data_IF_788734495592
#
_entry.id   IF_788734495592
#
_cell.length_a   1.000
_cell.length_b   1.000
_cell.length_c   1.000
_cell.angle_alpha   90.00
_cell.angle_beta   90.00
_cell.angle_gamma   90.00
#
_symmetry.space_group_name_H-M   'P 1'
#
loop_
_entity.id
_entity.type
_entity.pdbx_description
1 polymer ?
#
# COMPACT_ATOMS: atom_id res chain seq x y z
N UNK A 1 -11.76 -11.93 10.19
CA UNK A 1 -10.45 -11.94 9.78
C UNK A 1 -10.68 -13.42 8.07
N UNK A 2 -12.14 -13.60 8.51
CA UNK A 2 -12.30 -14.13 7.16
C UNK A 2 -11.72 -14.00 5.19
N UNK A 3 -11.85 -12.34 5.43
CA UNK A 3 -11.62 -11.34 4.17
C UNK A 3 -10.50 -11.67 3.78
N UNK A 4 -9.35 -11.93 4.66
CA UNK A 4 -8.04 -11.99 4.79
C UNK A 4 -7.43 -13.15 4.13
N UNK A 5 -8.54 -14.55 5.19
CA UNK A 5 -7.95 -15.75 4.83
C UNK A 5 -8.32 -15.80 3.43
N UNK A 6 -9.57 -15.68 2.63
CA UNK A 6 -10.11 -15.52 1.60
C UNK A 6 -9.10 -14.80 0.52
N UNK A 7 -8.62 -13.68 0.92
CA UNK A 7 -8.10 -12.93 0.03
C UNK A 7 -6.26 -13.75 -0.09
N UNK A 8 -5.97 -14.17 1.12
CA UNK A 8 -4.82 -15.26 0.68
C UNK A 8 -5.12 -16.37 0.54
N UNK A 9 -5.67 -16.93 0.18
CA UNK A 9 -6.54 -18.44 -0.31
C UNK A 9 -6.41 -17.85 -2.37
N UNK A 10 -6.01 -16.57 -2.56
CA UNK A 10 -6.36 -16.35 -4.37
C UNK A 10 -5.27 -16.41 -4.49
N UNK A 11 -4.47 -15.29 -3.54
CA UNK A 11 -3.31 -14.96 -4.01
C UNK A 11 -2.08 -15.60 -2.69
N UNK A 12 -1.31 -16.94 -3.85
CA UNK A 12 0.06 -17.35 -3.69
C UNK A 12 0.97 -16.81 -3.89
N UNK A 13 1.60 -17.08 -3.37
CA UNK A 13 3.00 -16.51 -3.68
C UNK A 13 3.94 -14.86 -3.59
N UNK A 14 4.29 -14.46 -4.84
CA UNK A 14 4.71 -13.38 -4.83
C UNK A 14 3.56 -12.07 -4.51
N UNK A 15 2.47 -12.62 -5.13
CA UNK A 15 1.02 -11.62 -5.04
C UNK A 15 0.65 -11.68 -3.72
N UNK A 16 0.71 -12.81 -2.88
CA UNK A 16 0.29 -12.41 -1.49
C UNK A 16 1.79 -11.06 -0.70
N UNK A 17 2.35 -11.41 -1.12
CA UNK A 17 3.56 -10.66 -0.64
C UNK A 17 3.45 -8.86 -1.33
N UNK A 18 3.18 -8.79 -2.39
CA UNK A 18 2.32 -7.73 -2.45
C UNK A 18 1.36 -7.28 -1.70
N UNK A 19 0.62 -7.87 -1.36
CA UNK A 19 -0.79 -7.75 -0.88
C UNK A 19 -0.44 -6.99 0.61
N UNK A 20 0.71 -7.80 1.25
CA UNK A 20 1.11 -7.52 2.64
C UNK A 20 1.79 -6.33 2.69
N UNK A 21 2.62 -6.27 1.52
CA UNK A 21 3.63 -4.84 1.56
C UNK A 21 2.29 -3.88 1.27
N UNK A 22 1.85 -3.80 0.45
CA UNK A 22 0.74 -2.67 -0.02
C UNK A 22 -0.13 -2.19 1.11
N UNK A 23 -0.60 -3.02 2.26
CA UNK A 23 -1.21 -2.87 3.65
C UNK A 23 -0.56 -2.24 4.54
N UNK A 24 0.73 -2.74 4.50
CA UNK A 24 1.58 -1.93 5.44
C UNK A 24 2.23 -0.46 5.01
N UNK A 25 2.30 -0.39 3.93
CA UNK A 25 2.64 0.83 3.24
C UNK A 25 1.17 2.12 3.58
N UNK A 26 0.19 1.23 3.41
CA UNK A 26 -1.00 1.95 3.42
C UNK A 26 -1.21 2.30 4.96
N UNK A 27 -1.03 1.57 5.94
CA UNK A 27 -1.21 2.01 7.41
C UNK A 27 -0.35 2.79 7.83
N UNK A 28 1.23 2.87 7.33
CA UNK A 28 2.43 3.88 7.81
C UNK A 28 2.06 4.74 6.74
N UNK A 29 1.86 5.43 5.45
CA UNK A 29 1.42 6.43 4.89
C UNK A 29 -0.06 7.17 5.63
N UNK A 30 -1.12 6.32 6.26
CA UNK A 30 -2.01 7.27 6.82
C UNK A 30 -1.44 7.12 8.53
N UNK A 31 -0.66 6.68 8.76
CA UNK A 31 -0.09 7.19 10.40
C UNK A 31 0.59 8.59 10.03
N UNK A 32 1.82 8.31 8.93
CA UNK A 32 2.70 9.83 9.02
C UNK A 32 1.48 11.01 8.98
N UNK A 33 0.66 10.59 7.57
CA UNK A 33 -0.34 11.94 7.32
C UNK A 33 -1.01 12.18 8.73
N UNK A 34 -1.16 11.44 9.58
CA UNK A 34 -1.96 11.65 10.63
C UNK A 34 -0.97 12.42 11.88
N UNK A 35 -0.09 11.75 11.82
CA UNK A 35 1.37 13.11 12.59
C UNK A 35 1.55 14.38 11.87
N UNK A 36 1.42 14.39 10.75
CA UNK A 36 1.68 15.45 10.18
C UNK A 36 0.24 16.79 9.74
N UNK A 37 -0.77 16.25 10.12
CA UNK A 37 -2.22 16.72 10.71
C UNK A 37 -2.22 17.42 11.90
N UNK A 38 -1.47 16.71 13.13
CA UNK A 38 -1.34 16.85 14.35
C UNK A 38 -0.26 17.82 14.61
N UNK A 39 0.86 17.74 14.31
CA UNK A 39 1.91 18.61 14.64
C UNK A 39 2.62 19.47 13.75
N UNK A 40 1.78 19.34 12.45
CA UNK A 40 2.54 20.26 10.88
C UNK A 40 1.30 21.46 10.63
N UNK A 41 -0.41 21.46 11.38
CA UNK A 41 -1.40 21.75 10.87
C UNK A 41 -1.72 21.06 9.51
N UNK A 42 -1.49 19.75 8.82
CA UNK A 42 -1.48 20.20 7.73
C UNK A 42 -3.30 19.32 7.67
N UNK A 43 -3.81 19.83 6.71
CA UNK A 43 -5.33 19.18 6.51
C UNK A 43 -5.76 17.54 6.23
N UNK A 44 -6.15 17.18 7.26
CA UNK A 44 -6.83 15.47 6.31
C UNK A 44 -7.46 15.56 4.98
N UNK A 45 -6.39 14.42 4.28
CA UNK A 45 -6.93 14.25 3.05
C UNK A 45 -6.54 13.07 2.78
N UNK A 46 -7.34 11.98 2.35
CA UNK A 46 -7.33 10.75 1.95
C UNK A 46 -6.35 10.79 0.64
N UNK A 47 -6.76 11.58 -0.43
CA UNK A 47 -5.73 11.94 -1.63
C UNK A 47 -4.20 12.49 -1.63
N UNK A 48 -4.32 12.71 -0.24
CA UNK A 48 -2.59 13.17 0.24
C UNK A 48 -2.24 11.58 0.57
N UNK A 49 -2.93 11.03 1.49
CA UNK A 49 -2.61 9.66 2.27
C UNK A 49 -2.18 8.55 0.80
N UNK A 50 -3.06 8.82 -0.26
CA UNK A 50 -2.94 7.54 -1.40
C UNK A 50 -1.56 8.02 -2.03
N UNK A 51 -0.89 9.20 -2.26
CA UNK A 51 -0.18 9.50 -3.30
C UNK A 51 1.17 9.12 -2.52
N UNK A 52 1.10 9.34 -1.04
CA UNK A 52 2.39 9.14 -0.18
C UNK A 52 2.72 7.84 -0.43
N UNK A 53 1.39 6.68 0.05
CA UNK A 53 1.52 5.40 -0.26
C UNK A 53 2.21 4.58 -1.62
N UNK A 54 1.53 5.12 -2.48
CA UNK A 54 1.98 5.25 -4.44
C UNK A 54 3.42 5.59 -4.09
N UNK A 55 3.99 6.71 -3.97
CA UNK A 55 5.53 7.32 -3.84
C UNK A 55 6.47 5.90 -2.98
N UNK A 56 5.76 5.71 -2.16
CA UNK A 56 6.48 4.63 -1.36
C UNK A 56 6.46 3.35 -1.73
N UNK A 57 5.17 2.77 -2.51
CA UNK A 57 5.32 1.77 -3.30
C UNK A 57 6.17 1.70 -4.10
N UNK A 58 6.37 3.09 -5.29
CA UNK A 58 7.51 3.07 -6.14
C UNK A 58 8.53 3.09 -6.08
N UNK A 59 8.93 2.98 -4.44
CA UNK A 59 10.43 3.63 -4.16
C UNK A 59 10.79 1.89 -3.89
N UNK A 60 10.07 1.45 -2.68
CA UNK A 60 9.99 -0.04 -2.74
C UNK A 60 10.12 -1.07 -3.95
N UNK A 61 9.14 -1.10 -5.16
CA UNK A 61 9.20 -1.41 -5.95
C UNK A 61 11.02 -1.47 -7.52
N UNK A 62 11.36 -0.06 -7.03
CA UNK A 62 12.49 -0.22 -7.39
C UNK A 62 13.55 -0.87 -7.02
N UNK A 63 13.90 -0.58 -5.95
CA UNK A 63 14.58 -1.27 -4.54
C UNK A 63 14.44 -2.89 -4.64
N UNK A 64 13.66 -3.28 -5.52
CA UNK A 64 13.67 -5.21 -5.55
C UNK A 64 12.25 -5.52 -4.95
N UNK A 65 11.25 -5.09 -4.51
CA UNK A 65 10.14 -5.73 -4.06
C UNK A 65 8.91 -6.09 -5.63
N UNK A 66 9.87 -7.58 -5.73
CA UNK A 66 9.05 -7.40 -7.18
C UNK A 66 7.18 -8.30 -6.60
N UNK A 67 6.74 -8.23 -5.77
CA UNK A 67 5.77 -8.35 -5.20
C UNK A 67 4.98 -6.97 -5.58
N UNK A 68 5.28 -6.43 -4.94
CA UNK A 68 4.21 -4.89 -5.03
C UNK A 68 4.35 -4.36 -7.08
N UNK A 69 5.22 -4.95 -7.57
CA UNK A 69 5.22 -4.67 -9.08
C UNK A 69 3.99 -5.50 -9.74
N UNK A 70 3.67 -6.54 -9.32
CA UNK A 70 2.30 -7.40 -9.89
C UNK A 70 1.18 -7.13 -9.42
N UNK A 71 1.01 -6.39 -7.63
CA UNK A 71 -0.41 -6.08 -7.89
C UNK A 71 -0.42 -4.85 -8.45
N UNK A 72 0.47 -3.86 -8.82
CA UNK A 72 0.08 -2.57 -9.34
C UNK A 72 -0.16 -3.11 -11.03
N UNK A 73 0.33 -3.60 -11.32
CA UNK A 73 0.09 -4.45 -12.83
C UNK A 73 -1.28 -5.02 -13.22
N UNK A 74 -2.05 -5.62 -12.22
CA UNK A 74 -3.24 -6.72 -12.06
C UNK A 74 -4.46 -5.33 -12.09
N UNK A 75 -3.90 -3.85 -11.09
CA UNK A 75 -5.08 -2.83 -11.31
C UNK A 75 -5.47 -2.35 -12.74
N UNK A 76 -4.53 -2.20 -14.06
CA UNK A 76 -5.28 -1.91 -15.22
C UNK A 76 -5.89 -2.86 -16.12
N UNK A 77 -6.19 -4.00 -15.65
CA UNK A 77 -7.03 -4.91 -16.64
C UNK A 77 -8.59 -5.46 -16.05
N UNK A 78 -9.03 -4.22 -15.41
CA UNK A 78 -10.52 -4.67 -15.90
C UNK A 78 -11.53 -3.45 -16.02
#
# INVERSE_FOLDING_TARGET
MTWWSNACRLCHGSVQQGVNSAVILGDWSLWRHRNDCVFNGVQPSVATVLQLAREEARVWCMDGAKGLSLVSATGLGG
#
